data_IF_268061659696
#
_entry.id   IF_268061659696
#
_cell.length_a   1.000
_cell.length_b   1.000
_cell.length_c   1.000
_cell.angle_alpha   90.00
_cell.angle_beta   90.00
_cell.angle_gamma   90.00
#
_symmetry.space_group_name_H-M   'P 1'
#
loop_
_entity.id
_entity.type
_entity.pdbx_description
1 polymer ?
#
# COMPACT_ATOMS: atom_id res chain seq x y z
N UNK A 1 -13.86 59.60 -18.96
CA UNK A 1 -13.46 59.10 -20.06
C UNK A 1 -12.25 58.05 -19.55
N UNK A 2 -12.70 56.47 -19.66
CA UNK A 2 -11.23 55.58 -19.13
C UNK A 2 -10.67 55.04 -20.47
N UNK A 3 -9.56 54.94 -20.01
CA UNK A 3 -8.64 53.99 -21.28
C UNK A 3 -7.99 53.09 -20.07
N UNK A 4 -8.28 51.50 -20.18
CA UNK A 4 -7.93 50.78 -19.80
C UNK A 4 -7.21 49.81 -20.73
N UNK A 5 -5.59 49.61 -20.39
CA UNK A 5 -5.08 48.69 -21.82
C UNK A 5 -5.37 47.19 -21.45
N UNK A 6 -5.83 46.68 -21.65
CA UNK A 6 -6.21 45.07 -21.86
C UNK A 6 -4.95 43.87 -22.45
N UNK A 7 -3.98 43.83 -22.06
CA UNK A 7 -3.10 42.83 -22.32
C UNK A 7 -3.79 41.64 -22.36
N UNK A 8 -3.94 40.77 -23.22
CA UNK A 8 -4.71 39.20 -23.01
C UNK A 8 -3.36 38.41 -23.14
N UNK A 9 -3.42 38.05 -21.87
CA UNK A 9 -2.73 36.74 -22.14
C UNK A 9 -3.81 35.55 -22.72
N UNK A 10 -2.64 35.14 -23.63
CA UNK A 10 -3.74 33.48 -24.42
C UNK A 10 -3.44 32.05 -23.36
N UNK A 11 -4.41 32.08 -23.20
CA UNK A 11 -4.30 30.94 -22.08
C UNK A 11 -4.41 29.83 -22.66
N UNK A 12 -3.43 29.14 -22.80
CA UNK A 12 -3.52 27.88 -23.45
C UNK A 12 -4.46 26.67 -23.19
N UNK A 13 -4.26 25.93 -23.72
CA UNK A 13 -5.21 24.99 -23.33
C UNK A 13 -4.52 23.87 -21.62
N UNK A 14 -4.90 24.25 -20.28
CA UNK A 14 -4.69 23.48 -19.72
C UNK A 14 -4.94 21.97 -20.06
N UNK A 15 -4.19 21.22 -19.68
CA UNK A 15 -4.55 19.24 -19.41
C UNK A 15 -5.37 19.20 -18.43
N UNK A 16 -6.48 18.76 -19.13
CA UNK A 16 -7.95 18.35 -18.15
C UNK A 16 -7.16 17.66 -17.02
N UNK A 17 -7.40 18.38 -15.66
CA UNK A 17 -6.76 17.70 -14.50
C UNK A 17 -8.10 16.45 -14.65
N UNK A 18 -7.52 15.28 -14.58
CA UNK A 18 -8.46 14.16 -14.40
C UNK A 18 -9.42 14.33 -13.19
N UNK A 19 -10.78 14.82 -13.93
CA UNK A 19 -12.07 14.66 -12.87
C UNK A 19 -11.92 13.87 -11.82
N UNK A 20 -11.70 14.13 -10.69
CA UNK A 20 -11.88 13.93 -9.56
C UNK A 20 -12.54 12.43 -9.53
N UNK A 21 -12.93 11.33 -9.97
CA UNK A 21 -13.96 10.69 -9.86
C UNK A 21 -14.71 10.21 -8.83
N UNK A 22 -15.69 11.06 -8.94
CA UNK A 22 -16.77 11.25 -7.30
C UNK A 22 -17.83 10.29 -8.13
N UNK A 23 -17.38 8.93 -6.94
CA UNK A 23 -18.06 7.08 -7.22
C UNK A 23 -19.40 7.54 -6.36
N UNK A 24 -20.21 7.36 -7.17
CA UNK A 24 -21.79 7.35 -6.02
C UNK A 24 -21.63 6.49 -5.13
N UNK A 25 -21.97 6.39 -3.45
CA UNK A 25 -22.28 5.63 -2.73
C UNK A 25 -22.65 4.00 -3.27
N UNK A 26 -23.41 4.16 -3.81
CA UNK A 26 -23.48 2.68 -4.26
C UNK A 26 -22.10 1.44 -5.73
N UNK A 27 -21.08 2.84 -6.01
CA UNK A 27 -20.25 2.56 -7.05
C UNK A 27 -19.47 2.18 -5.97
N UNK A 28 -19.29 2.84 -4.63
CA UNK A 28 -18.49 2.77 -3.62
C UNK A 28 -18.37 1.27 -2.93
N UNK A 29 -19.45 1.02 -3.10
CA UNK A 29 -20.07 -0.41 -2.20
C UNK A 29 -19.55 -1.51 -2.93
N UNK A 30 -20.01 -1.47 -4.56
CA UNK A 30 -19.76 -2.40 -5.17
C UNK A 30 -17.88 -2.49 -5.80
N UNK A 31 -17.26 -1.96 -5.83
CA UNK A 31 -15.78 -1.66 -6.08
C UNK A 31 -15.14 -2.24 -5.03
N UNK A 32 -15.49 -1.82 -3.58
CA UNK A 32 -15.26 -2.83 -2.36
C UNK A 32 -15.36 -4.27 -1.86
N UNK A 33 -16.80 -4.58 -2.72
CA UNK A 33 -16.99 -6.09 -2.92
C UNK A 33 -16.85 -6.31 -4.29
N UNK A 34 -16.09 -5.86 -5.16
CA UNK A 34 -15.26 -6.73 -6.10
C UNK A 34 -14.33 -7.12 -5.70
N UNK A 35 -13.09 -6.17 -4.87
CA UNK A 35 -11.75 -6.10 -4.12
C UNK A 35 -12.01 -7.28 -3.25
N UNK A 36 -13.25 -7.52 -2.42
CA UNK A 36 -13.32 -8.46 -1.65
C UNK A 36 -13.27 -9.99 -2.10
N UNK A 37 -14.03 -10.08 -3.15
CA UNK A 37 -14.46 -10.84 -4.18
C UNK A 37 -13.23 -11.48 -5.12
N UNK A 38 -11.83 -10.75 -5.64
CA UNK A 38 -11.13 -10.90 -5.97
C UNK A 38 -10.43 -11.93 -5.33
N UNK A 39 -10.06 -11.00 -3.74
CA UNK A 39 -9.50 -11.05 -2.27
C UNK A 39 -9.32 -13.37 -2.08
N UNK A 40 -10.76 -13.17 -2.05
CA UNK A 40 -11.57 -14.70 -1.83
C UNK A 40 -11.44 -15.50 -2.86
N UNK A 41 -11.36 -14.98 -4.00
CA UNK A 41 -10.73 -15.97 -5.09
C UNK A 41 -9.49 -16.05 -4.98
N UNK A 42 -8.27 -15.57 -4.61
CA UNK A 42 -7.55 -15.68 -5.07
C UNK A 42 -6.72 -16.17 -3.61
N UNK A 43 -7.50 -16.38 -2.44
CA UNK A 43 -7.55 -17.40 -1.20
C UNK A 43 -8.20 -18.70 -1.31
N UNK A 44 -8.89 -19.14 -2.44
CA UNK A 44 -9.88 -20.42 -2.49
C UNK A 44 -8.59 -21.12 -3.11
N UNK A 45 -8.53 -20.36 -4.51
CA UNK A 45 -7.90 -20.88 -5.47
C UNK A 45 -5.89 -21.33 -4.78
N UNK A 46 -5.19 -20.51 -3.78
CA UNK A 46 -4.37 -20.73 -3.65
C UNK A 46 -4.02 -21.77 -2.45
N UNK A 47 -5.07 -22.56 -1.87
CA UNK A 47 -5.47 -23.48 -0.35
C UNK A 47 -4.63 -24.76 -1.22
N UNK A 48 -3.71 -24.93 0.28
CA UNK A 48 -3.41 -24.56 1.20
C UNK A 48 -2.08 -23.72 1.21
N UNK A 49 -1.77 -23.18 0.48
CA UNK A 49 -0.77 -22.01 0.53
C UNK A 49 -1.46 -20.45 1.19
N UNK A 50 -0.32 -19.71 1.12
CA UNK A 50 -0.97 -18.17 1.58
C UNK A 50 -1.39 -17.67 0.36
N UNK A 51 -2.66 -16.61 0.85
CA UNK A 51 -3.38 -16.23 -0.36
C UNK A 51 -2.97 -14.86 -1.01
N UNK A 52 -2.16 -14.26 -0.07
CA UNK A 52 -1.38 -12.77 -0.74
C UNK A 52 -0.13 -12.81 0.28
N UNK A 53 1.03 -13.00 -0.10
CA UNK A 53 2.25 -12.08 0.48
C UNK A 53 2.68 -10.91 0.44
N UNK A 54 2.25 -9.99 0.27
CA UNK A 54 2.12 -8.43 -0.30
C UNK A 54 1.50 -8.15 -1.14
N UNK A 55 1.28 -6.46 -1.18
CA UNK A 55 0.04 -5.34 -1.59
C UNK A 55 1.05 -4.21 -1.67
N UNK A 56 0.45 -3.37 -3.13
CA UNK A 56 1.02 -2.22 -3.45
C UNK A 56 -0.56 -1.35 -3.76
N UNK A 57 -0.02 -0.22 -2.53
CA UNK A 57 -1.79 0.58 -2.91
C UNK A 57 -0.73 1.82 -3.65
N UNK A 58 -1.67 1.67 -4.83
CA UNK A 58 -1.32 2.78 -5.75
C UNK A 58 -2.03 4.04 -5.49
N UNK A 59 -1.76 5.06 -5.38
CA UNK A 59 -2.01 6.66 -5.70
C UNK A 59 -1.18 7.59 -6.59
N UNK A 60 -2.33 7.74 -7.72
CA UNK A 60 -1.91 8.61 -8.68
C UNK A 60 -1.42 9.91 -8.30
N UNK A 61 -0.39 10.54 -8.41
CA UNK A 61 0.01 11.83 -8.67
C UNK A 61 -0.87 13.29 -8.55
N UNK A 62 -1.94 12.40 -9.59
CA UNK A 62 -3.04 14.08 -9.45
C UNK A 62 -4.22 13.88 -8.82
N UNK A 63 -4.56 12.25 -8.86
CA UNK A 63 -5.37 11.92 -7.59
C UNK A 63 -5.05 12.68 -5.95
N UNK A 64 -3.68 12.00 -5.86
CA UNK A 64 -3.10 12.92 -4.45
C UNK A 64 -3.37 14.74 -4.18
N UNK A 65 -2.85 15.20 -5.09
CA UNK A 65 -3.25 16.74 -5.57
C UNK A 65 -4.79 17.61 -5.36
N UNK A 66 -5.68 16.07 -5.94
CA UNK A 66 -7.27 16.76 -5.84
C UNK A 66 -7.89 16.22 -5.05
N UNK A 67 -8.04 15.14 -4.23
CA UNK A 67 -8.63 14.83 -3.18
C UNK A 67 -8.63 15.34 -2.24
N UNK A 68 -10.19 15.32 -1.90
CA UNK A 68 -10.46 15.88 -0.27
C UNK A 68 -9.86 15.33 0.64
N UNK A 69 -9.54 16.24 1.37
CA UNK A 69 -9.17 15.68 2.99
C UNK A 69 -9.54 14.98 3.62
N UNK A 70 -9.15 13.78 3.77
CA UNK A 70 -9.20 12.35 4.89
C UNK A 70 -9.60 11.27 3.90
N UNK A 71 -10.01 11.42 2.17
CA UNK A 71 -10.17 10.66 1.38
C UNK A 71 -9.74 9.51 1.07
N UNK A 72 -8.71 9.72 0.73
CA UNK A 72 -7.42 8.65 0.54
C UNK A 72 -7.32 7.69 1.76
N UNK A 73 -6.94 8.51 2.75
CA UNK A 73 -6.84 7.38 3.96
C UNK A 73 -7.65 6.64 4.42
N UNK A 74 -9.22 7.00 3.79
CA UNK A 74 -10.17 5.88 3.94
C UNK A 74 -10.13 4.92 3.19
N UNK A 75 -10.28 5.38 2.14
CA UNK A 75 -10.10 4.73 1.10
C UNK A 75 -8.81 3.46 1.14
N UNK A 76 -7.57 3.50 1.57
CA UNK A 76 -6.90 3.16 2.05
C UNK A 76 -6.87 2.26 3.05
N UNK A 77 -7.68 2.60 4.25
CA UNK A 77 -7.79 1.95 5.15
C UNK A 77 -9.14 0.95 4.71
N UNK A 78 -10.20 1.46 3.93
CA UNK A 78 -10.99 0.10 3.87
C UNK A 78 -10.49 -0.84 2.82
N UNK A 79 -10.04 -0.85 2.34
CA UNK A 79 -9.38 -1.51 0.65
C UNK A 79 -8.50 -2.56 2.12
N UNK A 80 -7.80 -2.10 2.82
CA UNK A 80 -6.97 -3.11 3.08
C UNK A 80 -7.33 -3.46 4.40
N UNK A 81 -8.78 -3.17 5.06
CA UNK A 81 -9.92 -3.80 6.34
C UNK A 81 -10.10 -4.94 5.07
N UNK A 82 -10.73 -4.61 4.04
CA UNK A 82 -11.30 -5.64 3.68
C UNK A 82 -10.89 -6.83 2.76
N UNK A 83 -9.69 -6.53 1.95
CA UNK A 83 -8.48 -7.62 1.64
C UNK A 83 -7.88 -8.64 2.79
N UNK A 84 -7.57 -8.09 4.31
CA UNK A 84 -7.30 -8.47 5.50
C UNK A 84 -8.74 -9.48 6.05
N UNK A 85 -9.83 -9.10 5.87
CA UNK A 85 -11.07 -9.98 6.09
C UNK A 85 -11.22 -11.08 5.05
N UNK A 86 -11.03 -10.86 3.83
CA UNK A 86 -11.27 -11.86 2.69
C UNK A 86 -9.90 -13.10 2.55
N UNK A 87 -8.56 -12.28 2.85
CA UNK A 87 -7.52 -13.15 2.95
C UNK A 87 -6.89 -13.64 4.29
N UNK A 88 -7.92 -13.69 5.51
CA UNK A 88 -7.78 -13.73 7.16
C UNK A 88 -6.01 -13.68 7.31
N UNK A 89 -5.96 -12.58 6.50
CA UNK A 89 -3.86 -12.24 6.82
C UNK A 89 -3.54 -11.00 6.67
N UNK A 90 -2.66 -10.89 7.33
CA UNK A 90 -2.10 -9.17 7.72
C UNK A 90 -0.40 -9.50 6.49
N UNK A 91 -0.63 -8.89 5.51
CA UNK A 91 0.19 -8.95 4.56
C UNK A 91 1.07 -7.61 4.30
N UNK A 92 2.22 -7.52 4.22
CA UNK A 92 3.28 -6.34 3.99
C UNK A 92 2.61 -5.19 2.70
N UNK A 93 2.24 -3.99 3.56
CA UNK A 93 1.56 -3.34 2.22
C UNK A 93 2.15 -1.96 2.22
N UNK A 94 3.28 -1.86 0.70
CA UNK A 94 3.71 -0.21 0.19
C UNK A 94 2.80 0.77 -0.56
N UNK A 95 3.17 1.74 0.29
CA UNK A 95 1.83 3.06 -0.76
C UNK A 95 2.59 3.38 -1.63
N UNK A 96 2.28 3.40 -2.91
CA UNK A 96 3.42 3.89 -4.15
C UNK A 96 2.54 4.94 -4.77
N UNK A 97 3.12 6.55 -4.79
CA UNK A 97 2.91 7.30 -5.31
C UNK A 97 3.22 7.34 -7.07
N UNK A 98 2.37 7.21 -7.74
CA UNK A 98 2.05 6.98 -9.26
C UNK A 98 2.56 8.35 -10.14
N UNK A 99 2.26 8.27 -11.56
CA UNK A 99 1.99 9.65 -12.32
C UNK A 99 3.25 10.20 -12.34
N UNK A 100 4.80 10.35 -11.64
CA UNK A 100 5.40 11.28 -11.56
C UNK A 100 6.23 11.00 -13.00
N UNK A 101 5.79 10.72 -14.06
CA UNK A 101 6.52 10.41 -15.38
C UNK A 101 5.72 11.48 -16.40
N UNK A 102 4.39 12.42 -15.81
CA UNK A 102 4.35 13.54 -16.25
C UNK A 102 4.71 14.77 -15.57
N UNK A 103 5.55 14.69 -14.30
CA UNK A 103 5.99 15.82 -13.90
C UNK A 103 7.55 16.21 -14.39
N UNK A 104 7.79 17.50 -14.95
CA UNK A 104 9.06 17.85 -15.59
C UNK A 104 10.25 17.89 -14.24
N UNK A 105 10.22 18.07 -13.56
CA UNK A 105 10.93 18.21 -12.74
C UNK A 105 11.49 16.74 -12.20
N UNK A 106 10.35 16.11 -12.14
CA UNK A 106 10.80 14.26 -11.53
C UNK A 106 11.03 13.55 -13.19
N UNK A 107 10.99 14.12 -14.34
CA UNK A 107 11.67 13.26 -15.68
C UNK A 107 13.07 14.08 -15.51
N UNK A 108 13.26 15.25 -15.15
CA UNK A 108 14.72 15.84 -14.74
C UNK A 108 15.89 15.18 -13.82
N UNK A 109 15.41 15.12 -12.40
CA UNK A 109 15.77 14.16 -11.82
C UNK A 109 16.47 12.72 -12.06
N UNK A 110 15.54 11.97 -12.59
CA UNK A 110 15.39 10.52 -13.10
C UNK A 110 16.65 10.54 -14.12
N UNK A 111 16.80 11.42 -14.99
CA UNK A 111 17.86 12.01 -16.26
C UNK A 111 18.83 11.77 -15.30
N UNK A 112 19.28 12.79 -14.81
CA UNK A 112 20.68 13.04 -13.70
C UNK A 112 20.98 12.20 -12.76
N UNK A 113 20.23 11.50 -12.33
CA UNK A 113 20.37 10.37 -11.64
C UNK A 113 20.87 9.10 -11.95
N UNK A 114 20.31 9.06 -13.08
CA UNK A 114 20.71 7.75 -14.15
C UNK A 114 20.16 6.57 -14.03
N UNK A 115 19.49 5.73 -15.59
CA UNK A 115 19.08 4.68 -15.53
C UNK A 115 18.97 3.82 -14.35
N UNK A 116 20.22 3.44 -13.90
CA UNK A 116 21.03 1.91 -13.42
C UNK A 116 20.74 2.71 -11.79
N UNK A 117 20.82 3.90 -11.37
CA UNK A 117 20.49 4.26 -9.98
C UNK A 117 19.04 4.40 -9.90
N UNK A 118 18.41 5.10 -10.91
CA UNK A 118 16.58 5.19 -10.97
C UNK A 118 16.42 3.76 -10.61
N UNK A 119 16.76 2.61 -11.49
CA UNK A 119 16.48 1.36 -11.11
C UNK A 119 16.38 0.50 -9.90
N UNK A 120 17.23 0.96 -9.38
CA UNK A 120 18.29 -0.56 -8.47
C UNK A 120 17.94 -0.08 -7.37
N UNK A 121 17.32 1.61 -6.80
CA UNK A 121 17.25 2.78 -5.74
C UNK A 121 16.00 2.68 -5.54
N UNK A 122 15.29 3.09 -4.36
CA UNK A 122 14.04 2.87 -3.98
C UNK A 122 14.21 4.75 -3.76
N UNK A 123 12.77 5.41 -3.87
CA UNK A 123 12.86 6.58 -3.92
C UNK A 123 11.45 6.85 -3.13
N UNK A 124 11.64 7.64 -1.67
CA UNK A 124 10.78 7.70 -0.92
C UNK A 124 11.43 7.28 0.27
N UNK A 125 10.33 6.53 1.33
CA UNK A 125 11.21 6.05 2.24
C UNK A 125 10.25 4.61 3.20
N UNK A 126 11.49 4.13 3.73
CA UNK A 126 10.20 2.65 4.09
C UNK A 126 10.11 2.89 5.65
N UNK A 127 9.83 1.96 6.35
CA UNK A 127 8.67 1.73 7.50
C UNK A 127 8.95 0.33 8.36
N UNK A 128 9.20 0.49 9.44
CA UNK A 128 9.28 -0.72 10.35
C UNK A 128 7.47 -1.61 10.22
N UNK A 129 6.96 -1.94 9.40
CA UNK A 129 6.11 -3.08 9.55
C UNK A 129 5.86 -3.54 10.24
N UNK A 130 6.52 -3.88 11.11
CA UNK A 130 6.20 -4.34 12.77
C UNK A 130 5.96 -3.29 13.70
N UNK A 131 6.10 -1.75 13.48
CA UNK A 131 5.51 -1.00 14.65
C UNK A 131 4.40 -0.65 14.02
N UNK A 132 3.33 -0.27 15.28
CA UNK A 132 2.36 0.73 15.38
C UNK A 132 2.00 1.35 14.68
N UNK A 133 1.04 1.58 13.69
CA UNK A 133 0.52 2.57 13.00
C UNK A 133 0.13 4.41 13.64
N UNK A 134 0.73 4.17 14.52
CA UNK A 134 0.65 5.96 15.65
C UNK A 134 1.07 7.24 14.53
N UNK A 135 -0.05 8.10 14.69
CA UNK A 135 -0.50 9.10 13.90
C UNK A 135 0.97 9.91 13.61
N UNK A 136 1.88 10.03 14.64
CA UNK A 136 2.99 10.37 15.09
C UNK A 136 4.15 10.34 13.83
N UNK A 137 4.12 8.72 14.23
CA UNK A 137 5.18 8.15 13.32
C UNK A 137 4.97 8.08 11.84
N UNK A 138 3.65 7.82 11.30
CA UNK A 138 3.36 8.00 10.16
C UNK A 138 3.67 9.64 9.75
N UNK A 139 3.11 10.38 10.09
CA UNK A 139 3.31 11.75 9.75
C UNK A 139 4.67 12.27 9.86
N UNK A 140 5.68 11.50 10.51
CA UNK A 140 7.37 11.66 10.41
C UNK A 140 7.71 10.71 8.90
N UNK A 141 7.19 9.67 9.01
CA UNK A 141 7.21 9.07 7.28
C UNK A 141 6.86 9.80 6.30
N UNK A 142 5.55 9.92 6.50
CA UNK A 142 5.26 10.87 4.82
C UNK A 142 6.55 12.32 4.43
N UNK A 143 6.84 12.89 5.85
CA UNK A 143 7.72 13.78 6.15
C UNK A 143 9.34 13.10 5.71
N UNK A 144 9.80 12.46 6.20
CA UNK A 144 10.71 11.84 5.47
C UNK A 144 11.06 11.14 4.12
N UNK A 145 9.38 10.19 3.65
CA UNK A 145 9.28 10.32 2.34
C UNK A 145 9.66 11.22 0.87
N UNK A 146 8.98 12.79 1.59
CA UNK A 146 9.11 13.73 0.65
C UNK A 146 10.34 13.81 0.76
N UNK A 147 10.95 14.57 2.17
CA UNK A 147 12.54 14.75 2.18
C UNK A 147 13.53 14.02 1.24
N UNK A 148 13.23 12.90 0.90
CA UNK A 148 13.78 12.34 -0.30
C UNK A 148 13.91 12.94 -1.69
N UNK A 149 13.04 13.48 -2.24
CA UNK A 149 13.01 14.48 -3.05
C UNK A 149 14.18 16.08 -2.92
N UNK A 150 13.90 16.56 -1.73
CA UNK A 150 15.15 17.60 -1.07
C UNK A 150 16.66 16.59 -1.12
N UNK A 151 16.88 15.89 -0.46
CA UNK A 151 18.02 14.96 -0.09
C UNK A 151 18.73 15.05 -1.85
N UNK A 152 18.20 14.36 -2.73
CA UNK A 152 18.66 13.99 -4.10
C UNK A 152 18.67 15.27 -4.62
N UNK A 153 17.69 16.43 -4.76
CA UNK A 153 17.75 17.58 -5.69
C UNK A 153 19.16 18.29 -5.20
N UNK A 154 19.12 18.15 -4.07
CA UNK A 154 20.53 18.72 -3.37
C UNK A 154 21.69 18.32 -3.72
N UNK A 155 22.04 17.07 -3.48
CA UNK A 155 22.93 16.03 -4.25
C UNK A 155 23.02 16.64 -5.44
N UNK A 156 22.23 16.61 -6.15
CA UNK A 156 22.72 16.77 -7.65
C UNK A 156 22.99 18.73 -7.79
N UNK A 157 22.62 19.45 -6.90
CA UNK A 157 23.02 20.86 -7.05
C UNK A 157 24.68 21.21 -6.52
N UNK A 158 24.97 20.08 -5.65
CA UNK A 158 26.38 19.81 -5.52
C UNK A 158 27.04 19.85 -5.98
N UNK A 159 27.01 19.56 -7.45
CA UNK A 159 27.60 18.42 -8.08
C UNK A 159 28.38 19.96 -8.78
N UNK A 160 29.65 19.97 -9.37
CA UNK A 160 30.63 20.94 -9.77
C UNK A 160 30.31 22.14 -10.80
N UNK A 161 29.34 21.13 -11.70
CA UNK A 161 28.68 21.73 -12.90
C UNK A 161 27.46 21.81 -12.50
N UNK A 162 26.44 22.05 -11.57
CA UNK A 162 25.54 22.22 -11.52
C UNK A 162 24.76 23.41 -12.02
N UNK A 163 25.49 24.84 -11.69
CA UNK A 163 25.16 25.97 -11.86
C UNK A 163 24.66 26.35 -13.64
N UNK A 164 25.74 25.53 -14.54
CA UNK A 164 26.03 25.39 -15.62
C UNK A 164 24.79 25.03 -16.59
N UNK A 165 23.74 23.86 -15.92
CA UNK A 165 23.24 22.45 -16.45
C UNK A 165 21.85 23.60 -16.64
N UNK A 166 21.38 23.22 -17.58
CA UNK A 166 20.19 24.02 -18.23
C UNK A 166 18.71 22.57 -16.99
N UNK A 167 17.86 23.31 -16.97
CA UNK A 167 16.35 22.63 -16.57
C UNK A 167 16.35 22.89 -15.21
N UNK A 168 17.55 23.43 -14.26
CA UNK A 168 17.44 23.39 -12.69
C UNK A 168 16.26 24.06 -12.31
N UNK A 169 15.62 25.32 -13.06
CA UNK A 169 14.52 25.58 -12.40
C UNK A 169 13.33 24.47 -12.38
N UNK A 170 13.17 23.64 -12.70
CA UNK A 170 12.23 22.53 -12.84
C UNK A 170 12.85 21.06 -12.09
N UNK A 171 14.11 21.39 -11.54
CA UNK A 171 14.05 20.84 -10.13
C UNK A 171 13.95 21.53 -8.70
N UNK A 172 14.43 22.84 -9.20
CA UNK A 172 13.44 23.50 -7.77
C UNK A 172 12.33 23.92 -8.23
N UNK A 173 11.38 24.15 -8.74
CA UNK A 173 10.32 23.99 -9.11
C UNK A 173 9.28 22.95 -8.54
N UNK A 174 10.28 21.54 -8.74
CA UNK A 174 9.26 20.29 -8.20
C UNK A 174 9.79 20.10 -6.64
N UNK A 175 10.66 20.67 -5.76
CA UNK A 175 10.71 20.74 -4.83
C UNK A 175 10.24 21.96 -4.08
N UNK A 176 9.93 22.75 -4.67
CA UNK A 176 8.56 23.72 -3.96
C UNK A 176 7.76 23.18 -4.32
N UNK A 177 6.95 22.36 -4.76
CA UNK A 177 5.76 21.76 -5.17
C UNK A 177 6.04 20.48 -4.29
N UNK A 178 6.85 19.88 -3.54
CA UNK A 178 6.73 19.06 -2.77
C UNK A 178 6.60 19.65 -1.87
N UNK A 179 7.14 20.13 -1.12
CA UNK A 179 7.23 21.43 0.23
C UNK A 179 5.87 22.02 0.58
N UNK A 180 5.07 22.85 -0.61
CA UNK A 180 4.01 23.29 -0.23
C UNK A 180 2.78 22.60 -0.66
N UNK A 181 2.55 21.25 -1.63
CA UNK A 181 1.52 21.53 -1.90
C UNK A 181 1.24 19.83 -1.68
N UNK A 182 2.23 18.55 -1.64
CA UNK A 182 2.35 17.15 -2.05
C UNK A 182 2.93 16.95 -0.62
N UNK A 183 3.90 17.74 0.26
CA UNK A 183 4.16 16.72 2.20
C UNK A 183 2.95 17.45 2.39
N UNK A 184 2.45 18.16 2.70
CA UNK A 184 0.88 17.97 3.55
C UNK A 184 -0.09 17.11 3.21
N UNK A 185 -0.31 16.50 2.20
CA UNK A 185 -1.38 15.53 1.37
C UNK A 185 -0.65 14.11 2.07
N UNK A 186 0.47 13.85 1.72
CA UNK A 186 1.39 12.49 2.13
C UNK A 186 0.85 12.79 3.28
N UNK A 187 1.57 13.71 4.42
CA UNK A 187 1.49 13.21 5.73
C UNK A 187 -0.19 13.34 5.97
N UNK A 188 -1.28 13.86 5.33
CA UNK A 188 -2.71 13.76 5.81
C UNK A 188 -2.96 12.78 5.80
N UNK A 189 -2.75 11.40 4.43
CA UNK A 189 -2.89 10.34 3.95
C UNK A 189 -2.15 9.50 4.95
N UNK A 190 -0.98 9.60 5.25
CA UNK A 190 -0.40 8.58 6.18
C UNK A 190 -0.86 8.54 7.62
N UNK A 191 -0.82 9.60 8.03
CA UNK A 191 -1.38 9.77 9.48
C UNK A 191 -2.42 9.35 9.45
N UNK A 192 -3.74 9.44 8.66
CA UNK A 192 -4.94 9.18 8.80
C UNK A 192 -5.39 7.76 8.34
N UNK A 193 -4.06 7.02 8.05
CA UNK A 193 -4.29 5.67 8.47
C UNK A 193 -3.82 4.73 9.92
N UNK A 194 -3.75 5.99 10.71
CA UNK A 194 -3.64 5.74 12.40
C UNK A 194 -5.36 5.26 12.69
N UNK A 195 -4.91 4.18 13.75
CA UNK A 195 -6.24 4.09 14.26
C UNK A 195 -7.04 3.40 13.70
N UNK A 196 -6.72 2.77 12.07
CA UNK A 196 -7.19 2.01 11.26
C UNK A 196 -6.99 0.46 12.79
N UNK A 197 -8.66 0.38 13.13
CA UNK A 197 -8.40 -0.76 13.59
C UNK A 197 -9.49 -1.06 12.99
N UNK A 198 -9.26 -2.58 12.59
CA UNK A 198 -9.72 -3.50 10.89
C UNK A 198 -11.11 -3.68 11.93
N UNK A 199 -12.59 -3.79 11.25
CA UNK A 199 -13.45 -4.47 12.15
C UNK A 199 -13.11 -5.84 12.82
N UNK A 200 -13.75 -6.26 14.10
CA UNK A 200 -13.25 -7.38 14.51
C UNK A 200 -11.90 -7.19 15.36
N UNK A 201 -11.10 -6.39 15.88
CA UNK A 201 -10.25 -5.90 16.75
C UNK A 201 -8.72 -5.73 16.60
N UNK A 202 -8.50 -6.25 15.33
CA UNK A 202 -7.22 -6.64 14.65
C UNK A 202 -6.53 -5.33 14.80
N UNK A 203 -5.04 -5.78 14.38
CA UNK A 203 -4.41 -4.52 13.68
C UNK A 203 -4.54 -3.92 12.89
N UNK A 204 -4.06 -2.95 11.96
CA UNK A 204 -4.36 -2.08 11.12
C UNK A 204 -3.26 -3.36 9.91
N UNK A 205 -3.16 -2.87 8.31
CA UNK A 205 -2.19 -3.33 7.68
C UNK A 205 -0.85 -3.04 7.99
N UNK A 206 0.51 -4.07 7.75
CA UNK A 206 1.47 -3.88 7.67
C UNK A 206 2.20 -3.20 7.30
N UNK A 207 2.38 -1.42 7.02
CA UNK A 207 2.50 -0.65 6.55
C UNK A 207 4.02 -0.82 6.49
N UNK A 208 4.50 -0.67 4.91
CA UNK A 208 6.12 -1.01 4.91
C UNK A 208 7.23 0.37 4.38
N UNK A 209 6.29 1.08 4.18
CA UNK A 209 6.92 2.13 3.54
C UNK A 209 5.90 3.26 2.52
N UNK A 210 6.43 4.60 2.35
CA UNK A 210 6.00 5.22 1.35
C UNK A 210 6.83 5.78 0.41
N UNK A 211 6.56 5.25 -0.86
CA UNK A 211 7.14 5.54 -2.26
C UNK A 211 6.81 6.21 -3.30
N UNK A 212 7.69 6.71 -3.90
CA UNK A 212 7.23 7.63 -5.25
C UNK A 212 7.77 7.09 -6.70
N UNK A 213 7.33 6.86 -7.73
CA UNK A 213 7.53 6.04 -8.89
C UNK A 213 6.78 6.70 -10.47
N UNK A 214 7.81 6.25 -11.63
CA UNK A 214 7.19 6.31 -12.76
C UNK A 214 7.18 5.27 -13.15
N UNK A 215 5.51 5.49 -13.66
CA UNK A 215 5.49 4.06 -14.61
C UNK A 215 5.23 4.03 -15.83
N UNK A 216 5.60 5.12 -16.56
CA UNK A 216 5.73 5.45 -18.19
C UNK A 216 5.68 4.47 -18.98
N UNK A 217 5.25 4.40 -20.48
CA UNK A 217 5.09 3.63 -21.14
C UNK A 217 6.92 2.84 -22.01
N UNK A 218 7.73 3.94 -21.82
CA UNK A 218 9.10 4.11 -22.04
C UNK A 218 9.38 3.92 -20.90
N UNK A 219 10.87 3.09 -21.03
CA UNK A 219 11.72 2.17 -20.03
C UNK A 219 12.52 3.53 -19.43
N UNK A 220 12.46 4.81 -19.98
CA UNK A 220 13.40 6.06 -19.50
C UNK A 220 12.60 6.61 -18.64
N UNK A 221 11.56 6.57 -18.63
CA UNK A 221 9.71 6.85 -17.92
C UNK A 221 9.54 5.83 -16.85
N UNK A 222 10.29 5.06 -16.68
CA UNK A 222 10.20 4.17 -14.91
C UNK A 222 11.18 4.38 -14.60
N UNK A 223 10.87 4.71 -13.10
CA UNK A 223 12.07 5.19 -12.12
C UNK A 223 11.41 4.57 -10.92
N UNK A 224 12.07 4.05 -10.34
CA UNK A 224 12.18 3.27 -8.60
C UNK A 224 10.90 2.74 -8.68
N UNK A 225 10.14 1.98 -9.32
CA UNK A 225 9.02 0.90 -9.26
C UNK A 225 9.86 -0.08 -8.84
N UNK A 226 10.61 -0.73 -9.92
CA UNK A 226 11.06 -2.18 -9.31
C UNK A 226 11.80 -2.23 -7.90
N UNK A 227 11.93 -1.34 -7.53
CA UNK A 227 12.62 -1.93 -6.07
C UNK A 227 11.73 -1.42 -5.27
N UNK A 228 10.66 -1.33 -5.34
CA UNK A 228 9.12 -1.36 -4.59
C UNK A 228 8.75 -2.31 -4.18
N UNK A 229 9.12 -3.56 -5.34
CA UNK A 229 8.46 -4.78 -5.82
C UNK A 229 9.48 -5.46 -5.17
N UNK A 230 10.83 -5.26 -5.33
CA UNK A 230 12.00 -6.20 -4.45
C UNK A 230 11.71 -6.17 -3.35
N UNK A 231 11.28 -4.76 -2.70
CA UNK A 231 11.20 -4.88 -0.96
C UNK A 231 9.98 -5.52 -0.67
N UNK A 232 8.89 -5.68 -1.30
CA UNK A 232 7.35 -6.85 -1.04
C UNK A 232 8.17 -7.83 -1.13
N UNK A 233 9.04 -8.27 -2.03
CA UNK A 233 9.48 -9.76 -1.94
C UNK A 233 10.77 -10.35 -1.16
N UNK A 234 11.53 -9.02 -0.20
CA UNK A 234 11.76 -9.23 0.85
C UNK A 234 11.22 -9.30 2.07
N UNK A 235 9.88 -8.77 2.33
CA UNK A 235 8.81 -9.47 3.09
C UNK A 235 7.90 -10.03 2.82
N UNK A 236 7.92 -11.42 2.02
CA UNK A 236 7.10 -12.32 1.41
C UNK A 236 6.44 -13.21 2.34
N UNK A 237 7.28 -13.25 3.61
CA UNK A 237 7.27 -14.23 4.42
C UNK A 237 6.99 -13.47 6.23
N UNK A 238 6.93 -12.36 5.75
CA UNK A 238 6.58 -11.29 7.21
C UNK A 238 5.01 -11.12 7.01
N UNK A 239 4.18 -12.26 7.24
CA UNK A 239 2.63 -12.71 7.19
C UNK A 239 2.36 -13.02 8.45
N UNK A 240 1.09 -12.30 9.35
CA UNK A 240 0.47 -12.39 10.32
C UNK A 240 -1.05 -12.99 9.69
N UNK A 241 -1.37 -13.76 10.63
CA UNK A 241 -2.49 -14.72 10.92
C UNK A 241 -3.78 -13.40 11.53
N UNK A 242 -5.03 -13.15 11.08
CA UNK A 242 -5.54 -12.69 11.26
C UNK A 242 -6.39 -13.34 12.49
N UNK A 243 -7.18 -12.38 13.48
CA UNK A 243 -7.61 -13.00 15.10
C UNK A 243 -8.68 -13.58 14.34
N UNK A 244 -9.59 -13.30 13.56
CA UNK A 244 -10.68 -14.25 13.05
C UNK A 244 -9.94 -15.59 12.11
N UNK A 245 -9.25 -15.46 11.83
CA UNK A 245 -8.36 -16.71 11.27
C UNK A 245 -8.20 -17.74 12.58
N UNK A 246 -7.74 -17.35 13.53
CA UNK A 246 -7.35 -17.53 14.67
C UNK A 246 -8.43 -18.16 15.55
N UNK A 247 -9.56 -17.86 15.31
CA UNK A 247 -11.00 -18.11 16.12
C UNK A 247 -11.43 -19.22 15.31
N UNK A 248 -11.60 -19.08 13.93
CA UNK A 248 -12.10 -20.51 12.95
C UNK A 248 -11.29 -21.46 13.84
N UNK A 249 -9.85 -21.27 13.54
CA UNK A 249 -9.26 -22.44 13.26
C UNK A 249 -9.74 -23.14 15.10
N UNK A 250 -9.16 -22.14 16.36
CA UNK A 250 -9.42 -22.71 17.39
C UNK A 250 -11.46 -23.75 17.69
N UNK A 251 -12.41 -23.02 16.69
CA UNK A 251 -13.35 -23.44 16.55
C UNK A 251 -13.39 -25.06 16.37
N UNK A 252 -12.66 -24.72 14.92
CA UNK A 252 -12.54 -26.15 14.63
C UNK A 252 -11.63 -27.40 15.19
N UNK A 253 -10.45 -26.59 16.04
CA UNK A 253 -9.47 -27.91 17.03
C UNK A 253 -10.40 -28.19 18.19
N UNK A 254 -11.92 -27.48 18.44
CA UNK A 254 -12.51 -28.01 19.83
C UNK A 254 -13.67 -29.16 18.71
N UNK A 255 -13.57 -29.36 17.90
CA UNK A 255 -15.44 -30.07 17.14
C UNK A 255 -13.90 -30.90 16.97
N UNK A 256 -12.87 -30.59 16.61
CA UNK A 256 -11.59 -32.45 16.00
C UNK A 256 -11.70 -32.97 16.82
N UNK A 257 -11.11 -32.15 18.54
CA UNK A 257 -10.85 -32.85 19.79
C UNK A 257 -12.09 -33.67 20.33
N UNK A 258 -13.27 -33.02 20.10
CA UNK A 258 -14.25 -33.97 20.58
C UNK A 258 -14.63 -35.35 20.12
N UNK A 259 -14.35 -35.03 18.45
CA UNK A 259 -14.76 -35.73 17.58
C UNK A 259 -13.65 -37.35 17.97
N UNK A 260 -11.97 -36.89 18.25
CA UNK A 260 -11.22 -37.69 18.88
C UNK A 260 -11.52 -38.40 20.08
N UNK A 261 -12.22 -37.46 21.23
CA UNK A 261 -12.81 -37.90 22.05
C UNK A 261 -13.59 -39.22 22.13
N UNK A 262 -14.98 -39.28 20.98
CA UNK A 262 -15.54 -40.03 21.00
C UNK A 262 -15.34 -41.23 20.01
N UNK A 263 -13.99 -41.13 19.53
CA UNK A 263 -13.29 -41.86 18.12
C UNK A 263 -12.60 -43.13 19.54
N UNK A 264 -11.82 -42.56 20.16
CA UNK A 264 -11.31 -43.24 21.57
C UNK A 264 -12.31 -43.86 22.26
N UNK A 265 -13.53 -43.71 23.01
CA UNK A 265 -14.45 -44.07 23.03
C UNK A 265 -14.90 -45.54 22.52
N UNK A 266 -15.13 -45.40 21.11
CA UNK A 266 -15.74 -46.18 20.61
C UNK A 266 -14.33 -47.37 20.38
N UNK A 267 -13.31 -46.89 20.04
CA UNK A 267 -12.10 -47.77 19.97
C UNK A 267 -12.00 -48.78 21.54
N UNK A 268 -12.39 -48.27 22.73
CA UNK A 268 -11.67 -48.77 23.61
C UNK A 268 -13.63 -49.53 24.22
N UNK A 269 -14.86 -49.26 23.49
CA UNK A 269 -15.78 -49.88 23.12
C UNK A 269 -15.80 -51.24 22.39
N UNK A 270 -15.14 -51.30 21.46
CA UNK A 270 -14.77 -52.67 20.46
C UNK A 270 -13.71 -53.55 21.27
N UNK A 271 -12.35 -52.83 21.46
CA UNK A 271 -11.96 -53.27 22.44
C UNK A 271 -12.23 -54.17 23.95
N UNK A 272 -13.24 -53.36 24.60
CA UNK A 272 -13.79 -54.03 25.72
C UNK A 272 -14.68 -55.20 25.10
N UNK A 273 -15.43 -55.01 24.07
CA UNK A 273 -16.40 -56.20 23.65
C UNK A 273 -15.64 -57.83 23.18
N UNK A 274 -14.85 -57.05 22.46
CA UNK A 274 -13.83 -58.55 21.85
C UNK A 274 -13.40 -59.32 23.15
N UNK A 275 -12.77 -58.44 24.41
CA UNK A 275 -12.09 -58.63 25.17
C UNK A 275 -13.35 -59.72 26.35
N UNK A 276 -14.61 -59.36 26.46
CA UNK A 276 -15.70 -59.96 26.69
C UNK A 276 -15.83 -61.20 26.33
N UNK A 277 -16.15 -61.28 24.94
CA UNK A 277 -16.13 -62.20 23.80
C UNK A 277 -15.06 -63.46 23.94
N UNK A 278 -13.68 -63.17 23.91
CA UNK A 278 -12.78 -64.28 24.28
C UNK A 278 -12.85 -64.87 25.35
N UNK A 279 -12.62 -64.11 26.53
CA UNK A 279 -12.76 -64.61 28.03
C UNK A 279 -14.03 -65.15 28.72
N UNK A 280 -15.02 -65.02 28.26
CA UNK A 280 -16.26 -65.43 28.76
C UNK A 280 -17.04 -66.08 27.45
N UNK A 281 -16.30 -66.91 26.97
CA UNK A 281 -17.42 -68.06 26.10
C UNK A 281 -18.03 -68.98 26.97
N UNK A 282 -19.15 -69.09 26.76
CA UNK A 282 -20.16 -69.86 27.48
C UNK A 282 -19.71 -71.30 27.03
#
# INVERSE_FOLDING_TARGET
TMLTGQGSVVGGPQPNAAAFVNLDRKEIAEQVDRLGRVCRLAAESRQPLCPINGSIALVDWQTLGGAPTGQLSTVLREDAARMIEATQLHAPMAVLITGLDEETGFIELTRRVGENRARDNRFGHGFNHQAPLEAGQLAALGKQACGAFEDWIYELFRHPDALGRTNNDKLYGLLCKMRSEIQPRVVEMLSGLSGARIPAGGRGPLLCGCYFGAAGGARMRQAFVRSVFAKLLELEEDLEWSEDAWRKEFAFQRIVSSMLVVNALLVATIVGLLVFYFFFPK
#
